data_IF_646933236894
#
_entry.id   IF_646933236894
#
_cell.length_a   1.000
_cell.length_b   1.000
_cell.length_c   1.000
_cell.angle_alpha   90.00
_cell.angle_beta   90.00
_cell.angle_gamma   90.00
#
_symmetry.space_group_name_H-M   'P 1'
#
loop_
_entity.id
_entity.type
_entity.pdbx_description
1 polymer ?
#
# COMPACT_ATOMS: atom_id res chain seq x y z
N UNK A 1 7.84 18.01 25.11
CA UNK A 1 8.53 18.35 23.35
C UNK A 1 8.69 17.45 22.79
N UNK A 2 7.71 17.31 21.47
CA UNK A 2 8.03 16.10 20.63
C UNK A 2 9.09 16.46 19.58
N UNK A 3 10.55 16.62 19.77
CA UNK A 3 11.31 16.99 18.64
C UNK A 3 10.61 15.85 17.24
N UNK A 4 11.07 16.49 16.24
CA UNK A 4 11.14 15.63 14.37
C UNK A 4 12.29 14.67 15.01
N UNK A 5 11.68 13.37 14.62
CA UNK A 5 12.73 12.26 14.69
C UNK A 5 13.09 11.60 13.38
N UNK A 6 14.70 11.12 13.37
CA UNK A 6 15.21 10.58 12.81
C UNK A 6 15.10 8.84 13.16
N UNK A 7 14.51 8.20 12.59
CA UNK A 7 14.20 6.86 12.40
C UNK A 7 15.40 5.88 11.71
N UNK A 8 15.82 4.83 11.73
CA UNK A 8 16.20 3.82 10.97
C UNK A 8 15.74 2.65 10.94
N UNK A 9 15.33 1.61 10.52
CA UNK A 9 15.16 -0.05 10.60
C UNK A 9 15.83 -0.68 9.79
N UNK A 10 16.24 -2.15 10.03
CA UNK A 10 16.50 -3.22 9.22
C UNK A 10 15.83 -4.30 9.29
N UNK A 11 15.01 -5.04 8.46
CA UNK A 11 14.79 -6.37 8.62
C UNK A 11 15.10 -7.31 7.87
N UNK A 12 15.73 -8.01 8.57
CA UNK A 12 16.32 -9.25 6.73
C UNK A 12 15.77 -10.51 7.21
N UNK A 13 14.82 -10.97 6.35
CA UNK A 13 14.42 -12.68 6.60
C UNK A 13 14.94 -13.45 6.04
N UNK A 14 15.01 -14.70 6.48
CA UNK A 14 16.08 -15.22 6.16
C UNK A 14 15.06 -17.03 6.10
N UNK A 15 15.57 -17.95 5.14
CA UNK A 15 15.21 -19.38 5.72
C UNK A 15 17.23 -19.87 6.20
N UNK A 16 16.78 -20.76 7.43
CA UNK A 16 18.11 -21.22 8.15
C UNK A 16 18.05 -22.79 7.97
N UNK A 17 16.80 -23.86 7.64
CA UNK A 17 16.96 -24.91 6.95
C UNK A 17 17.03 -25.41 5.42
N UNK A 18 17.37 -26.33 5.10
CA UNK A 18 17.66 -26.84 3.51
C UNK A 18 16.16 -26.66 3.14
N UNK A 19 16.41 -26.75 1.71
CA UNK A 19 14.77 -26.66 0.96
C UNK A 19 14.00 -27.79 0.88
N UNK A 20 14.49 -28.46 1.36
CA UNK A 20 13.66 -29.92 1.75
C UNK A 20 13.00 -30.27 3.15
N UNK A 21 13.28 -29.20 4.14
CA UNK A 21 13.25 -29.58 5.14
C UNK A 21 11.79 -27.80 5.54
N UNK A 22 10.92 -28.58 6.41
CA UNK A 22 9.82 -27.37 6.57
C UNK A 22 10.48 -26.74 8.32
N UNK A 23 11.22 -25.05 7.04
CA UNK A 23 11.54 -24.37 8.71
C UNK A 23 10.66 -23.28 8.40
N UNK A 24 10.96 -22.74 9.65
CA UNK A 24 9.86 -21.10 9.59
C UNK A 24 10.40 -20.78 9.37
N UNK A 25 10.74 -19.23 8.65
CA UNK A 25 11.69 -18.15 8.05
C UNK A 25 11.87 -17.41 9.27
N UNK A 26 13.12 -17.38 9.79
CA UNK A 26 13.44 -16.23 11.03
C UNK A 26 13.79 -14.64 10.74
N UNK A 27 14.06 -13.90 11.11
CA UNK A 27 14.67 -12.49 11.28
C UNK A 27 15.88 -12.65 11.60
N UNK A 28 16.98 -12.95 10.29
CA UNK A 28 18.17 -12.76 10.80
C UNK A 28 18.65 -11.39 11.30
N UNK A 29 18.14 -10.45 10.97
CA UNK A 29 18.14 -8.57 11.44
C UNK A 29 17.17 -8.18 11.38
N UNK A 30 16.45 -7.95 12.85
CA UNK A 30 15.43 -7.14 12.94
C UNK A 30 15.92 -5.38 14.35
N UNK A 31 16.51 -4.93 13.10
CA UNK A 31 16.87 -3.63 13.99
C UNK A 31 16.12 -2.27 13.62
N UNK A 32 15.80 -1.40 14.94
CA UNK A 32 14.98 -0.37 14.38
C UNK A 32 15.24 0.75 15.77
N UNK A 33 15.27 1.95 15.31
CA UNK A 33 15.33 2.74 16.57
C UNK A 33 14.31 3.92 16.32
N UNK A 34 13.84 4.60 17.78
CA UNK A 34 12.36 5.44 17.79
C UNK A 34 12.50 6.80 17.09
N UNK A 35 11.15 6.96 16.49
CA UNK A 35 9.96 6.25 16.95
C UNK A 35 9.56 5.29 15.97
N UNK A 36 10.56 4.56 15.16
CA UNK A 36 10.00 3.22 14.25
C UNK A 36 9.85 2.03 15.54
N UNK A 37 9.19 0.71 15.28
CA UNK A 37 9.16 -0.16 15.77
C UNK A 37 8.98 -0.94 14.86
N UNK A 38 9.56 -2.46 15.24
CA UNK A 38 9.15 -3.65 14.09
C UNK A 38 9.21 -4.58 14.96
N UNK A 39 8.00 -5.16 14.61
CA UNK A 39 7.17 -6.56 15.57
C UNK A 39 7.03 -7.66 14.32
N UNK A 40 8.24 -8.89 14.97
CA UNK A 40 8.01 -10.09 14.25
C UNK A 40 7.11 -11.17 15.21
N UNK A 41 5.81 -11.72 15.65
CA UNK A 41 5.24 -12.13 15.67
C UNK A 41 6.07 -13.75 16.21
N UNK A 42 6.18 -14.61 17.11
CA UNK A 42 6.71 -15.99 17.19
C UNK A 42 5.79 -16.59 16.95
N UNK A 43 5.85 -17.64 16.03
CA UNK A 43 4.37 -18.44 16.13
C UNK A 43 3.33 -18.72 14.85
N UNK A 44 3.16 -17.59 14.48
CA UNK A 44 2.48 -17.40 13.08
C UNK A 44 3.01 -18.38 11.93
N UNK A 45 4.09 -19.15 12.32
CA UNK A 45 3.94 -20.30 10.85
C UNK A 45 3.68 -21.90 11.09
N UNK A 46 3.12 -22.24 12.28
CA UNK A 46 2.59 -23.62 11.99
C UNK A 46 1.20 -23.71 11.33
N UNK A 47 0.28 -22.76 11.53
CA UNK A 47 -0.80 -22.77 10.61
C UNK A 47 -0.95 -21.98 9.01
N UNK A 48 0.43 -21.25 8.91
CA UNK A 48 0.37 -20.58 7.67
C UNK A 48 1.23 -21.71 6.86
N UNK A 49 1.35 -22.96 7.42
CA UNK A 49 1.62 -24.11 6.44
C UNK A 49 0.49 -24.53 5.89
N UNK A 50 -0.80 -23.85 5.46
CA UNK A 50 -1.51 -24.43 5.03
C UNK A 50 -1.66 -25.04 3.72
N UNK A 51 -1.79 -25.76 4.06
CA UNK A 51 -2.84 -26.95 2.80
C UNK A 51 -2.51 -26.36 1.11
N UNK A 52 -1.43 -25.68 1.05
CA UNK A 52 -1.19 -25.84 -0.73
C UNK A 52 -1.36 -27.34 -1.16
N UNK A 53 -1.63 -28.25 -0.32
CA UNK A 53 -1.22 -29.95 -0.91
C UNK A 53 -2.81 -30.42 -1.55
N UNK A 54 -3.41 -29.64 -2.51
CA UNK A 54 -4.34 -30.31 -3.21
C UNK A 54 -4.33 -30.24 -4.69
N UNK A 55 -3.51 -29.12 -5.06
CA UNK A 55 -4.06 -28.45 -6.65
C UNK A 55 -2.58 -28.19 -7.52
N UNK A 56 -1.48 -28.53 -6.97
CA UNK A 56 -0.28 -27.87 -7.68
C UNK A 56 0.75 -28.85 -6.83
N UNK A 57 0.86 -30.39 -8.05
CA UNK A 57 2.09 -31.60 -7.50
C UNK A 57 3.58 -30.49 -8.47
N UNK A 58 3.27 -29.65 -9.09
CA UNK A 58 4.98 -29.10 -9.45
C UNK A 58 5.75 -28.53 -9.07
N UNK A 59 5.74 -27.78 -8.06
CA UNK A 59 6.35 -26.83 -6.92
C UNK A 59 6.33 -27.81 -5.44
N UNK A 60 7.43 -28.36 -5.48
CA UNK A 60 8.16 -29.20 -4.25
C UNK A 60 8.34 -28.02 -3.14
N UNK A 61 8.91 -27.14 -3.15
CA UNK A 61 9.34 -26.37 -2.16
C UNK A 61 8.37 -25.87 -1.14
N UNK A 62 7.61 -26.04 -0.38
CA UNK A 62 6.75 -25.24 0.54
C UNK A 62 7.90 -23.87 1.06
N UNK A 63 6.98 -22.76 0.86
CA UNK A 63 7.41 -21.51 0.90
C UNK A 63 6.91 -21.25 2.94
N UNK A 64 7.72 -20.60 3.80
CA UNK A 64 6.89 -20.34 4.82
C UNK A 64 7.05 -19.09 5.20
N UNK A 65 5.96 -18.31 5.55
CA UNK A 65 5.46 -16.62 5.68
C UNK A 65 5.92 -16.34 7.04
N UNK A 66 7.17 -15.31 7.04
CA UNK A 66 7.54 -14.30 8.09
C UNK A 66 6.23 -13.34 7.87
N UNK A 67 6.13 -13.15 9.40
CA UNK A 67 5.00 -11.43 9.77
C UNK A 67 5.75 -10.27 10.41
N UNK A 68 5.98 -9.50 9.62
CA UNK A 68 6.65 -8.48 10.04
C UNK A 68 5.28 -7.13 10.49
N UNK A 69 5.06 -6.47 11.15
CA UNK A 69 4.49 -5.43 12.12
C UNK A 69 5.16 -4.20 12.34
N UNK A 70 5.02 -3.18 11.07
CA UNK A 70 5.59 -1.96 11.17
C UNK A 70 4.80 -0.56 12.00
N UNK A 71 5.05 -0.42 12.71
CA UNK A 71 4.49 0.14 14.23
C UNK A 71 5.56 1.78 14.59
N UNK A 72 4.76 2.79 14.55
CA UNK A 72 5.20 4.10 14.92
C UNK A 72 4.68 4.10 16.77
N UNK A 73 5.31 4.74 17.19
CA UNK A 73 5.63 5.34 18.78
C UNK A 73 4.85 5.80 18.27
N UNK A 74 3.27 6.33 19.45
CA UNK A 74 2.56 6.99 19.86
C UNK A 74 1.11 7.60 18.40
N UNK A 75 1.82 6.00 17.89
CA UNK A 75 0.09 5.85 17.12
C UNK A 75 0.16 6.81 15.76
N UNK A 76 1.70 7.36 15.33
CA UNK A 76 1.43 8.03 13.82
C UNK A 76 2.41 8.74 14.46
N UNK A 77 2.61 9.54 12.61
CA UNK A 77 3.89 10.77 12.38
C UNK A 77 3.49 12.20 13.10
N UNK A 78 4.70 12.49 13.59
CA UNK A 78 4.44 13.92 13.83
C UNK A 78 5.36 14.90 13.01
N UNK A 79 4.74 16.50 12.75
CA UNK A 79 5.76 16.81 11.83
C UNK A 79 7.26 16.93 11.60
N UNK A 80 7.78 16.84 10.56
CA UNK A 80 9.21 16.79 10.31
C UNK A 80 9.68 15.26 10.96
N UNK A 81 8.81 14.42 11.42
CA UNK A 81 9.40 13.00 11.09
C UNK A 81 10.00 12.42 10.05
N UNK A 82 11.51 11.85 10.11
CA UNK A 82 11.44 10.47 8.67
C UNK A 82 12.11 9.77 9.72
N UNK A 83 11.33 8.26 8.89
CA UNK A 83 12.10 6.90 9.10
C UNK A 83 12.30 6.58 7.63
N UNK A 84 13.00 5.72 7.80
CA UNK A 84 13.71 4.96 6.70
C UNK A 84 13.83 3.40 7.43
N UNK A 85 13.03 2.78 6.11
CA UNK A 85 13.70 1.46 6.27
C UNK A 85 14.04 0.67 5.22
N UNK A 86 14.87 -0.62 5.44
CA UNK A 86 15.55 -1.82 4.21
C UNK A 86 15.06 -2.75 5.17
N UNK A 87 14.22 -3.33 3.84
CA UNK A 87 13.67 -4.88 4.46
C UNK A 87 14.54 -5.56 3.17
N UNK A 88 14.49 -6.74 3.87
CA UNK A 88 15.28 -7.85 2.52
C UNK A 88 14.70 -9.42 3.05
N UNK A 89 14.25 -9.72 1.73
CA UNK A 89 12.77 -10.99 1.72
C UNK A 89 13.61 -12.02 0.96
N UNK A 90 14.60 -13.14 1.82
CA UNK A 90 15.49 -13.95 1.57
C UNK A 90 14.89 -14.88 0.53
N UNK A 91 15.47 -15.66 -0.43
CA UNK A 91 15.20 -16.92 -1.27
C UNK A 91 14.04 -17.58 -0.42
N UNK A 92 13.21 -17.92 -1.61
CA UNK A 92 12.27 -18.90 -0.81
C UNK A 92 11.44 -19.16 0.23
N UNK A 93 11.78 -17.34 0.70
CA UNK A 93 10.64 -17.15 1.82
C UNK A 93 9.57 -16.13 1.30
N UNK A 94 8.47 -15.84 1.79
CA UNK A 94 7.27 -14.90 2.02
C UNK A 94 6.85 -13.99 3.38
N UNK A 95 7.31 -12.62 2.96
CA UNK A 95 6.77 -11.88 3.77
C UNK A 95 5.45 -11.31 4.14
N UNK A 96 5.13 -11.22 5.02
CA UNK A 96 3.80 -10.19 5.30
C UNK A 96 4.01 -9.17 5.52
N UNK A 97 4.23 -7.81 5.67
CA UNK A 97 3.85 -7.16 6.09
C UNK A 97 2.79 -6.08 6.29
N UNK A 98 2.72 -5.65 7.61
CA UNK A 98 1.27 -4.65 8.25
C UNK A 98 1.93 -3.54 8.69
N UNK A 99 0.55 -2.82 9.32
CA UNK A 99 1.06 -1.95 10.08
C UNK A 99 -0.21 -2.29 11.20
N UNK A 100 0.02 -1.63 12.35
CA UNK A 100 -0.65 -1.30 13.69
C UNK A 100 -1.67 -0.37 13.31
N UNK A 101 -2.77 -1.06 12.82
CA UNK A 101 -3.58 0.14 12.69
C UNK A 101 -2.89 1.75 11.40
N UNK A 102 -4.06 2.33 11.03
CA UNK A 102 -3.76 3.20 9.88
C UNK A 102 -2.84 3.86 10.35
N UNK A 103 -1.68 4.25 9.39
CA UNK A 103 -0.58 5.45 10.12
C UNK A 103 -1.41 6.52 9.66
N UNK A 104 -1.11 7.44 10.86
CA UNK A 104 -1.58 8.79 11.15
C UNK A 104 -0.67 9.90 10.89
N UNK A 105 -1.27 10.72 10.33
CA UNK A 105 0.14 11.67 10.03
C UNK A 105 -0.38 12.84 10.95
N UNK A 106 -0.12 13.61 11.62
CA UNK A 106 -0.18 14.86 12.94
C UNK A 106 -0.34 16.16 12.25
N UNK A 107 -1.03 17.24 12.33
CA UNK A 107 -1.10 18.47 11.61
C UNK A 107 0.56 18.82 11.95
N UNK A 108 0.75 19.90 11.20
CA UNK A 108 1.99 20.85 11.62
C UNK A 108 1.87 21.61 12.91
N UNK A 109 2.98 21.84 13.09
CA UNK A 109 2.57 22.90 14.15
C UNK A 109 3.44 24.50 13.84
N UNK A 110 2.56 24.81 14.59
CA UNK A 110 2.45 26.14 14.42
C UNK A 110 3.82 26.96 14.87
N UNK A 111 4.47 27.75 14.42
CA UNK A 111 5.66 28.91 14.57
C UNK A 111 5.53 29.39 16.44
N UNK A 112 4.25 29.42 16.42
CA UNK A 112 4.48 29.79 17.92
C UNK A 112 4.25 28.81 19.17
N UNK A 113 4.63 27.89 18.60
CA UNK A 113 4.36 26.70 19.77
C UNK A 113 6.22 26.25 19.89
N UNK A 114 7.25 26.89 19.60
CA UNK A 114 8.41 26.25 19.42
C UNK A 114 9.25 27.24 19.78
N UNK A 115 10.30 27.06 20.72
CA UNK A 115 11.27 27.90 21.72
C UNK A 115 12.02 28.84 20.27
N UNK A 116 12.40 30.03 20.13
CA UNK A 116 12.97 30.77 19.00
C UNK A 116 14.37 30.27 18.73
N UNK A 117 15.01 29.72 19.20
CA UNK A 117 16.09 28.73 19.00
C UNK A 117 15.78 27.81 18.01
N UNK A 118 14.43 27.01 17.79
CA UNK A 118 14.26 25.93 16.80
C UNK A 118 13.57 26.66 15.69
N UNK A 119 13.55 27.52 16.24
CA UNK A 119 12.83 28.48 14.24
C UNK A 119 13.68 28.24 13.54
N UNK A 120 15.18 28.98 14.02
CA UNK A 120 16.26 28.94 12.91
C UNK A 120 16.88 27.69 12.41
N UNK A 121 16.31 26.82 12.66
CA UNK A 121 16.65 25.33 12.03
C UNK A 121 15.85 24.94 11.47
N UNK A 122 14.25 25.59 11.13
CA UNK A 122 13.50 24.80 10.03
C UNK A 122 13.52 25.13 8.63
N UNK A 123 14.46 24.26 7.62
CA UNK A 123 14.05 24.36 6.45
C UNK A 123 12.83 24.56 6.12
N UNK A 124 12.18 24.36 5.26
CA UNK A 124 10.65 24.57 4.66
C UNK A 124 10.04 23.40 4.93
N UNK A 125 8.99 23.65 5.60
CA UNK A 125 7.87 23.44 5.88
C UNK A 125 7.81 22.11 6.64
N UNK A 126 7.65 21.71 7.41
CA UNK A 126 8.18 20.42 8.00
C UNK A 126 6.99 19.20 7.83
N UNK A 127 7.56 18.18 6.34
CA UNK A 127 7.13 17.10 5.83
C UNK A 127 7.70 15.63 6.74
N UNK A 128 6.35 15.04 7.09
CA UNK A 128 6.73 14.43 7.76
C UNK A 128 6.91 12.64 6.54
N UNK A 129 7.71 12.50 6.21
CA UNK A 129 8.64 11.29 5.42
C UNK A 129 9.17 10.00 5.97
N UNK A 130 8.39 9.49 5.07
CA UNK A 130 9.07 7.24 5.45
C UNK A 130 9.58 7.23 3.73
N UNK A 131 10.26 6.67 3.99
CA UNK A 131 11.33 6.28 3.10
C UNK A 131 12.03 4.69 3.07
N UNK A 132 11.20 3.87 2.12
CA UNK A 132 11.67 2.27 2.53
C UNK A 132 11.67 1.41 1.43
N UNK A 133 12.76 0.94 1.40
CA UNK A 133 13.08 0.18 0.45
C UNK A 133 12.97 -1.48 0.47
N UNK A 134 12.67 -2.26 -0.09
CA UNK A 134 12.49 -3.60 -0.40
C UNK A 134 13.22 -4.17 -1.53
N UNK A 135 14.06 -5.39 -0.87
CA UNK A 135 14.27 -6.24 -1.93
C UNK A 135 14.26 -7.53 -1.32
N UNK A 136 13.28 -8.11 -2.83
CA UNK A 136 12.68 -9.53 -2.89
C UNK A 136 13.82 -10.47 -3.69
N UNK A 137 14.11 -11.31 -2.74
CA UNK A 137 14.91 -12.27 -3.83
C UNK A 137 14.58 -13.04 -4.71
N UNK A 138 15.06 -13.87 -5.31
CA UNK A 138 14.93 -15.31 -5.98
C UNK A 138 14.03 -15.86 -5.43
N UNK A 139 12.94 -16.56 -5.61
CA UNK A 139 11.54 -17.45 -5.43
C UNK A 139 10.96 -16.95 -4.12
N UNK A 140 11.06 -15.40 -3.84
CA UNK A 140 10.57 -15.00 -2.99
C UNK A 140 9.32 -14.32 -3.15
N UNK A 141 8.62 -13.99 -2.07
CA UNK A 141 7.40 -13.27 -2.27
C UNK A 141 7.32 -11.93 -1.51
N UNK A 142 6.97 -10.38 -1.42
CA UNK A 142 6.73 -9.77 -0.73
C UNK A 142 5.00 -9.63 -1.21
N UNK A 143 4.43 -9.23 0.37
CA UNK A 143 2.94 -8.97 0.52
C UNK A 143 2.65 -7.91 1.42
N UNK A 144 2.40 -6.96 1.07
CA UNK A 144 2.69 -5.59 1.55
C UNK A 144 1.07 -5.01 1.69
N UNK A 145 0.41 -5.21 2.88
CA UNK A 145 -1.29 -4.82 4.00
C UNK A 145 -1.10 -4.75 4.13
N UNK A 146 -0.65 -2.90 4.35
CA UNK A 146 -0.81 -2.01 5.35
C UNK A 146 -2.07 -1.57 5.24
N UNK A 147 -2.53 -0.70 7.15
CA UNK A 147 -4.25 -0.27 7.04
C UNK A 147 -3.71 1.32 6.35
N UNK A 148 -4.90 2.38 5.67
CA UNK A 148 -4.27 3.29 5.60
C UNK A 148 -3.97 4.29 5.86
N UNK A 149 -2.88 5.45 5.29
CA UNK A 149 -2.73 6.54 5.74
C UNK A 149 -3.36 7.70 5.75
N UNK A 150 -3.83 8.24 6.85
CA UNK A 150 -4.74 8.93 6.95
C UNK A 150 -3.88 10.50 7.58
N UNK A 151 -4.31 11.55 6.59
CA UNK A 151 -3.73 12.93 6.79
C UNK A 151 -4.69 13.76 8.12
N UNK A 152 -4.40 14.24 9.27
CA UNK A 152 -4.85 14.97 9.88
C UNK A 152 -4.88 16.78 9.29
N UNK A 153 -5.96 17.47 9.61
CA UNK A 153 -5.84 18.38 8.93
C UNK A 153 -4.70 19.22 8.92
N UNK A 154 -4.06 20.11 7.98
CA UNK A 154 -2.91 21.05 8.31
C UNK A 154 -1.72 19.79 8.56
N UNK A 155 -1.92 18.85 7.94
CA UNK A 155 -0.69 18.08 7.93
C UNK A 155 0.01 17.77 6.45
N UNK A 156 1.29 17.58 6.36
CA UNK A 156 2.12 17.11 5.35
C UNK A 156 3.34 15.80 5.28
N UNK A 157 2.64 15.26 4.32
CA UNK A 157 3.10 13.78 4.45
C UNK A 157 4.02 13.95 2.69
N UNK A 158 4.88 13.07 3.20
CA UNK A 158 5.70 12.12 1.96
C UNK A 158 6.35 10.73 1.80
N UNK A 159 6.34 9.98 1.23
CA UNK A 159 6.48 8.14 1.43
C UNK A 159 7.16 8.12 -0.04
N UNK A 160 8.18 7.53 0.17
CA UNK A 160 8.71 6.71 -1.57
C UNK A 160 9.14 5.33 -0.72
N UNK A 161 8.84 4.55 -1.71
CA UNK A 161 8.88 2.84 -1.57
C UNK A 161 9.02 1.94 -2.78
N UNK A 162 10.54 1.61 -2.66
CA UNK A 162 10.83 1.00 -3.63
C UNK A 162 11.43 -0.24 -3.67
N UNK A 163 10.55 -1.12 -4.44
CA UNK A 163 10.68 -2.46 -4.88
C UNK A 163 11.54 -2.81 -5.87
N UNK A 164 12.92 -3.91 -4.90
CA UNK A 164 14.12 -4.15 -6.37
C UNK A 164 13.51 -5.89 -6.26
N UNK A 165 13.01 -5.80 -7.37
CA UNK A 165 12.69 -7.80 -7.84
C UNK A 165 13.64 -8.18 -7.95
N UNK A 166 15.01 -9.69 -8.01
CA UNK A 166 16.23 -9.67 -8.00
C UNK A 166 15.44 -10.68 -9.27
N UNK A 167 14.35 -11.43 -9.78
CA UNK A 167 14.28 -12.07 -10.57
C UNK A 167 12.84 -11.84 -11.34
N UNK A 168 13.09 -11.76 -12.27
CA UNK A 168 11.57 -11.51 -13.30
C UNK A 168 10.95 -12.62 -13.47
N UNK A 169 11.08 -14.18 -13.17
CA UNK A 169 10.70 -15.49 -13.00
C UNK A 169 10.19 -15.90 -11.98
N UNK A 170 10.74 -15.36 -11.05
CA UNK A 170 10.33 -15.97 -9.92
C UNK A 170 10.27 -15.32 -8.31
N UNK A 171 10.09 -14.14 -8.71
CA UNK A 171 10.30 -12.89 -7.21
C UNK A 171 8.45 -12.51 -7.33
N UNK A 172 7.83 -12.35 -6.86
CA UNK A 172 6.75 -12.20 -6.89
C UNK A 172 6.63 -10.47 -5.77
N UNK A 173 5.38 -9.87 -6.03
CA UNK A 173 5.03 -8.74 -4.88
C UNK A 173 3.36 -8.48 -5.11
N UNK A 174 2.66 -8.18 -3.85
CA UNK A 174 1.64 -7.77 -3.76
C UNK A 174 1.32 -6.96 -2.70
N UNK A 175 1.37 -5.20 -3.65
CA UNK A 175 1.36 -4.32 -2.64
C UNK A 175 0.21 -3.44 -2.84
N UNK A 176 -0.60 -3.08 -1.87
CA UNK A 176 -1.43 -2.13 -1.28
C UNK A 176 -0.83 -0.79 -0.66
N UNK A 177 -1.29 0.51 -1.01
CA UNK A 177 -1.05 1.42 -1.00
C UNK A 177 -2.40 2.13 -0.89
N UNK A 178 -2.47 3.11 -0.01
CA UNK A 178 -3.83 3.41 0.24
C UNK A 178 -4.37 4.61 1.25
N UNK A 179 -5.22 5.14 0.90
CA UNK A 179 -4.91 6.75 1.67
C UNK A 179 -6.43 7.10 1.86
N UNK A 180 -6.81 7.64 3.11
CA UNK A 180 -8.13 8.49 3.57
C UNK A 180 -7.85 9.69 3.28
N UNK A 181 -9.20 10.88 3.17
CA UNK A 181 -9.36 11.92 2.78
C UNK A 181 -9.33 12.73 4.44
N UNK A 182 -9.06 12.22 5.77
CA UNK A 182 -8.80 12.55 7.07
C UNK A 182 -9.23 11.81 7.84
N UNK A 183 -9.47 12.43 9.07
CA UNK A 183 -9.71 12.24 10.41
C UNK A 183 -11.68 12.41 9.73
N UNK A 184 -12.16 11.61 10.74
CA UNK A 184 -13.54 11.29 10.61
C UNK A 184 -13.91 11.85 11.84
N UNK A 185 -14.85 12.82 11.89
CA UNK A 185 -15.69 12.80 13.65
C UNK A 185 -15.70 12.18 14.35
N UNK A 186 -15.23 11.34 15.10
CA UNK A 186 -15.56 10.88 16.06
C UNK A 186 -16.52 11.23 17.28
N UNK A 187 -16.63 12.41 17.75
CA UNK A 187 -18.10 12.89 18.46
C UNK A 187 -18.55 13.84 17.71
N UNK A 188 -19.59 14.08 17.78
CA UNK A 188 -20.65 15.07 17.35
C UNK A 188 -20.29 16.69 17.41
N UNK A 189 -19.43 17.22 18.57
CA UNK A 189 -18.56 18.39 18.83
C UNK A 189 -17.38 18.36 17.95
N UNK A 190 -16.95 17.95 16.92
CA UNK A 190 -15.48 17.84 16.34
C UNK A 190 -16.31 18.29 14.67
N UNK A 191 -15.58 18.88 14.12
CA UNK A 191 -15.64 19.32 12.47
C UNK A 191 -15.04 18.07 12.23
N UNK A 192 -15.72 17.38 10.77
CA UNK A 192 -14.85 16.39 10.07
C UNK A 192 -13.57 17.04 9.62
N UNK A 193 -12.45 16.35 9.35
CA UNK A 193 -11.02 16.93 8.79
C UNK A 193 -11.18 16.47 6.80
N UNK A 194 -12.22 16.60 6.03
CA UNK A 194 -12.06 15.80 5.03
C UNK A 194 -10.93 17.25 4.47
N UNK A 195 -10.46 16.47 3.41
CA UNK A 195 -9.50 16.80 2.05
C UNK A 195 -8.38 18.40 3.25
N UNK A 196 -8.48 18.31 4.52
CA UNK A 196 -8.01 19.74 5.05
C UNK A 196 -6.38 19.48 5.37
N UNK A 197 -5.44 18.24 4.55
CA UNK A 197 -4.16 18.32 4.64
C UNK A 197 -3.41 19.35 3.40
N UNK A 198 -2.46 19.36 3.84
CA UNK A 198 -1.74 20.69 2.66
C UNK A 198 -0.78 20.06 1.93
N UNK A 199 -0.47 18.68 2.18
CA UNK A 199 0.32 17.63 1.44
C UNK A 199 0.12 16.26 1.53
N UNK A 200 -0.14 15.02 0.47
CA UNK A 200 0.02 13.79 0.56
C UNK A 200 1.15 13.53 -0.68
N UNK A 201 1.60 12.94 -0.70
CA UNK A 201 2.76 12.49 -1.70
C UNK A 201 2.79 11.16 -1.19
N UNK A 202 2.55 10.21 -2.23
CA UNK A 202 3.14 8.76 -2.40
C UNK A 202 3.82 8.29 -3.51
N UNK A 203 5.17 7.92 -3.77
CA UNK A 203 5.76 7.48 -4.69
C UNK A 203 5.84 5.95 -4.59
N UNK A 204 5.66 4.79 -5.40
CA UNK A 204 5.83 3.46 -5.54
C UNK A 204 6.87 3.34 -7.04
N UNK A 205 7.60 2.72 -6.92
CA UNK A 205 8.61 2.52 -7.82
C UNK A 205 9.31 0.99 -7.58
N UNK A 206 9.15 -0.07 -9.04
CA UNK A 206 9.30 -0.83 -8.77
C UNK A 206 10.26 -1.34 -9.77
N UNK A 207 11.43 -2.10 -9.56
CA UNK A 207 12.11 -2.63 -10.56
C UNK A 207 12.35 -3.96 -10.75
N UNK A 208 12.90 -4.43 -11.70
CA UNK A 208 13.26 -5.75 -11.87
C UNK A 208 14.77 -5.90 -12.69
N UNK A 209 15.68 -6.82 -11.82
CA UNK A 209 16.66 -6.97 -12.88
C UNK A 209 17.99 -5.46 -13.02
N UNK A 210 17.46 -4.53 -12.20
CA UNK A 210 17.49 -3.18 -12.06
C UNK A 210 16.78 -2.31 -12.68
N UNK A 211 16.16 -3.00 -13.75
CA UNK A 211 15.25 -1.63 -14.88
C UNK A 211 13.94 -1.40 -14.14
N UNK A 212 13.34 -0.30 -13.86
CA UNK A 212 12.25 0.47 -13.78
C UNK A 212 11.44 0.00 -14.49
N UNK A 213 9.82 -1.05 -14.03
CA UNK A 213 8.89 -1.26 -14.50
C UNK A 213 7.60 -0.89 -14.80
N UNK A 214 7.98 0.07 -13.15
CA UNK A 214 6.44 0.59 -12.72
C UNK A 214 6.87 1.80 -11.34
N UNK A 215 6.14 3.10 -12.27
CA UNK A 215 6.16 4.22 -11.07
C UNK A 215 4.68 4.81 -11.03
N UNK A 216 4.43 4.14 -9.84
CA UNK A 216 2.66 4.89 -9.35
C UNK A 216 3.50 6.18 -8.66
N UNK A 217 2.75 7.01 -8.73
CA UNK A 217 3.31 8.45 -7.95
C UNK A 217 1.58 9.24 -7.54
N UNK A 218 1.31 9.73 -6.60
CA UNK A 218 0.48 9.80 -6.25
C UNK A 218 0.45 11.32 -5.77
N UNK A 219 0.45 12.64 -5.83
CA UNK A 219 0.43 13.80 -5.53
C UNK A 219 -0.75 15.02 -5.42
N UNK A 220 -1.22 15.38 -3.86
CA UNK A 220 -1.85 15.77 -3.86
C UNK A 220 -1.90 17.32 -2.92
N UNK A 221 -1.42 18.27 -3.65
CA UNK A 221 -1.06 19.38 -2.53
C UNK A 221 -2.30 20.68 -3.04
N UNK A 222 -2.40 21.25 -1.89
CA UNK A 222 -3.10 22.58 -1.91
C UNK A 222 -2.95 23.59 -0.85
N UNK A 223 -3.58 24.59 -0.89
CA UNK A 223 -3.43 25.44 -0.01
C UNK A 223 -4.79 25.38 0.37
N UNK A 224 -4.73 25.68 2.04
CA UNK A 224 -5.71 25.15 2.99
C UNK A 224 -6.48 26.70 3.01
N UNK A 225 -8.13 26.90 3.39
CA UNK A 225 -8.83 27.97 3.81
C UNK A 225 -8.22 27.86 5.45
N UNK A 226 -8.93 29.03 6.03
CA UNK A 226 -8.51 29.65 7.28
C UNK A 226 -9.43 28.81 8.49
N UNK A 227 -10.71 28.41 7.72
CA UNK A 227 -11.47 27.22 8.78
C UNK A 227 -11.43 25.89 8.08
N UNK A 228 -12.03 24.74 8.97
CA UNK A 228 -12.22 23.72 8.59
C UNK A 228 -13.62 23.67 8.23
N UNK A 229 -14.44 24.28 8.23
CA UNK A 229 -15.54 24.64 7.62
C UNK A 229 -16.03 24.59 5.97
N UNK A 230 -15.06 25.02 5.82
CA UNK A 230 -14.74 25.50 4.46
C UNK A 230 -14.45 24.62 3.36
N UNK A 231 -14.40 23.81 2.49
CA UNK A 231 -14.81 23.06 1.23
C UNK A 231 -13.53 22.99 0.75
N UNK A 232 -12.22 22.32 1.03
CA UNK A 232 -10.69 22.52 -0.26
C UNK A 232 -11.38 22.36 -1.78
N UNK A 233 -10.82 22.65 -2.58
CA UNK A 233 -10.41 22.51 -3.53
C UNK A 233 -10.47 20.72 -3.62
N UNK A 234 -9.54 19.99 -3.33
CA UNK A 234 -9.55 18.69 -3.02
C UNK A 234 -10.56 18.06 -2.99
N UNK A 235 -11.34 18.59 -2.02
CA UNK A 235 -12.88 17.74 -1.85
C UNK A 235 -13.80 18.29 -2.67
N UNK A 236 -13.48 19.25 -3.62
CA UNK A 236 -14.89 19.26 -4.60
C UNK A 236 -14.23 18.47 -5.66
N UNK A 237 -13.07 18.31 -5.68
CA UNK A 237 -12.50 17.76 -6.92
C UNK A 237 -13.25 16.17 -6.70
N UNK A 238 -12.73 15.48 -5.92
CA UNK A 238 -12.69 14.07 -5.00
C UNK A 238 -14.01 13.68 -5.00
N UNK A 239 -14.97 14.85 -4.99
CA UNK A 239 -16.92 13.70 -4.50
C UNK A 239 -17.14 13.08 -4.85
N UNK A 240 -17.95 11.77 -4.64
CA UNK A 240 -18.18 11.78 -3.60
C UNK A 240 -17.18 10.81 -2.72
N UNK A 241 -15.90 11.00 -3.08
CA UNK A 241 -15.02 9.68 -2.57
C UNK A 241 -14.10 10.20 -1.61
N UNK A 242 -13.66 9.65 -0.43
CA UNK A 242 -12.74 10.36 0.65
C UNK A 242 -11.73 8.99 1.03
N UNK A 243 -11.58 7.77 0.16
CA UNK A 243 -10.63 6.80 0.30
C UNK A 243 -10.13 6.25 -0.91
N UNK A 244 -8.67 6.63 -1.22
CA UNK A 244 -8.78 6.03 -2.61
C UNK A 244 -7.44 4.76 -2.26
N UNK A 245 -6.96 3.85 -3.31
CA UNK A 245 -6.33 2.84 -2.54
C UNK A 245 -5.79 2.10 -4.22
N UNK A 246 -4.45 1.92 -4.19
CA UNK A 246 -3.75 1.82 -5.30
C UNK A 246 -3.11 -0.01 -4.93
N UNK A 247 -3.56 -1.24 -5.94
CA UNK A 247 -3.15 -2.44 -5.77
C UNK A 247 -2.12 -3.00 -7.04
N UNK A 248 -1.07 -3.02 -6.58
CA UNK A 248 -0.03 -3.61 -7.53
C UNK A 248 0.34 -4.99 -7.52
N UNK A 249 0.20 -5.63 -8.50
CA UNK A 249 0.62 -7.14 -7.98
C UNK A 249 1.53 -7.51 -9.45
N UNK A 250 2.35 -8.22 -9.32
CA UNK A 250 3.92 -8.83 -9.97
C UNK A 250 3.90 -10.03 -9.61
N UNK A 251 4.71 -11.12 -10.46
CA UNK A 251 5.13 -12.22 -10.29
C UNK A 251 4.02 -13.43 -10.79
N UNK A 252 5.16 -14.44 -10.92
CA UNK A 252 4.04 -15.74 -10.71
C UNK A 252 3.42 -16.45 -9.75
N UNK A 253 3.63 -15.76 -8.27
CA UNK A 253 2.61 -16.07 -7.15
C UNK A 253 0.87 -15.27 -7.65
N UNK A 254 1.48 -14.65 -8.27
CA UNK A 254 -0.12 -13.78 -8.59
C UNK A 254 -0.82 -13.85 -9.51
N UNK A 255 -0.45 -14.74 -10.59
CA UNK A 255 -1.26 -15.51 -11.84
C UNK A 255 -2.22 -15.03 -11.91
N UNK A 256 -2.71 -16.02 -10.67
CA UNK A 256 -4.07 -17.00 -10.54
C UNK A 256 -4.94 -15.68 -10.24
N UNK A 257 -4.66 -14.25 -9.50
CA UNK A 257 -5.42 -13.49 -8.80
C UNK A 257 -5.35 -12.18 -9.90
N UNK A 258 -4.37 -12.07 -10.71
CA UNK A 258 -4.54 -11.36 -12.01
C UNK A 258 -5.73 -11.97 -12.51
N UNK A 259 -5.30 -12.98 -13.22
CA UNK A 259 -6.14 -13.63 -14.08
C UNK A 259 -8.25 -13.38 -13.66
N UNK A 260 -8.43 -13.53 -12.51
CA UNK A 260 -9.05 -13.35 -11.60
C UNK A 260 -10.15 -12.16 -11.77
N UNK A 261 -9.00 -10.83 -11.28
CA UNK A 261 -9.69 -9.55 -11.51
C UNK A 261 -9.63 -9.48 -12.83
N UNK A 262 -8.75 -9.94 -14.05
CA UNK A 262 -9.02 -9.30 -15.30
C UNK A 262 -10.09 -9.82 -15.75
N UNK A 263 -10.93 -10.98 -15.70
CA UNK A 263 -11.57 -11.90 -16.03
C UNK A 263 -12.79 -10.56 -15.57
N UNK A 264 -13.37 -10.40 -13.91
CA UNK A 264 -14.28 -9.53 -13.76
C UNK A 264 -14.49 -8.59 -13.86
N UNK A 265 -13.46 -7.58 -14.34
CA UNK A 265 -12.84 -6.24 -14.90
C UNK A 265 -13.55 -6.11 -16.60
N UNK A 266 -13.48 -7.46 -16.76
CA UNK A 266 -13.73 -7.83 -18.16
C UNK A 266 -15.42 -7.70 -18.46
N UNK A 267 -15.93 -8.21 -17.12
CA UNK A 267 -17.83 -8.06 -17.37
C UNK A 267 -18.09 -6.77 -16.18
N UNK A 268 -17.54 -6.12 -16.38
CA UNK A 268 -17.97 -4.72 -16.14
C UNK A 268 -18.61 -3.51 -17.52
N UNK A 269 -19.76 -3.75 -17.59
CA UNK A 269 -20.12 -2.94 -18.43
C UNK A 269 -20.16 -1.01 -18.22
N UNK A 270 -18.77 -0.66 -18.75
CA UNK A 270 -18.37 1.11 -19.01
C UNK A 270 -19.77 1.38 -19.25
N UNK A 271 -20.39 2.39 -18.42
CA UNK A 271 -21.39 3.49 -19.01
C UNK A 271 -20.56 4.14 -20.00
N UNK A 272 -21.12 3.90 -21.61
CA UNK A 272 -20.68 5.12 -22.38
C UNK A 272 -20.71 6.54 -22.06
N UNK A 273 -20.40 6.97 -21.87
CA UNK A 273 -20.21 8.39 -21.82
C UNK A 273 -20.94 9.38 -22.33
N UNK A 274 -21.27 8.99 -23.93
CA UNK A 274 -21.26 9.45 -24.77
C UNK A 274 -22.97 9.78 -25.81
N UNK A 275 -24.00 8.37 -24.87
CA UNK A 275 -25.44 8.23 -25.38
C UNK A 275 -26.08 8.58 -24.26
N UNK A 276 -26.11 10.32 -24.38
CA UNK A 276 -26.72 10.97 -23.31
C UNK A 276 -28.17 11.02 -24.42
N UNK A 277 -28.97 10.50 -24.59
CA UNK A 277 -30.25 10.82 -25.06
C UNK A 277 -30.68 12.01 -24.37
N UNK A 278 -31.55 12.75 -24.98
CA UNK A 278 -31.67 14.46 -24.21
C UNK A 278 -33.21 14.34 -24.14
N UNK A 279 -33.22 13.35 -22.78
CA UNK A 279 -34.98 13.28 -22.15
C UNK A 279 -35.00 12.30 -20.67
N UNK A 280 -33.84 13.09 -19.74
CA UNK A 280 -34.27 12.19 -18.38
C UNK A 280 -33.04 13.32 -17.63
N UNK A 281 -32.98 14.27 -16.88
CA UNK A 281 -32.28 14.58 -16.07
C UNK A 281 -32.83 13.95 -14.53
N UNK A 282 -32.34 12.57 -14.83
CA UNK A 282 -32.32 11.19 -13.74
C UNK A 282 -30.90 11.96 -13.40
N UNK A 283 -30.64 12.32 -11.66
CA UNK A 283 -29.60 12.93 -11.33
C UNK A 283 -28.97 11.35 -11.18
N UNK A 284 -27.93 10.62 -11.77
CA UNK A 284 -27.53 9.30 -11.48
C UNK A 284 -26.30 9.36 -10.23
N UNK A 285 -27.21 8.77 -9.08
CA UNK A 285 -26.01 8.41 -8.11
C UNK A 285 -24.77 7.70 -8.25
N UNK A 286 -23.71 8.52 -7.91
CA UNK A 286 -22.23 7.64 -7.86
C UNK A 286 -22.55 6.29 -7.57
N UNK A 287 -21.62 5.19 -8.27
CA UNK A 287 -21.58 4.13 -6.96
C UNK A 287 -20.60 4.40 -5.67
N UNK A 288 -21.07 3.60 -5.05
CA UNK A 288 -20.26 3.76 -3.52
C UNK A 288 -18.44 3.65 -3.46
N UNK A 289 -18.08 2.84 -4.85
CA UNK A 289 -16.91 2.40 -5.01
C UNK A 289 -17.06 2.22 -6.40
N UNK A 290 -16.05 2.75 -6.87
CA UNK A 290 -15.31 3.05 -8.46
C UNK A 290 -13.86 2.16 -8.05
N UNK A 291 -13.48 0.68 -9.53
CA UNK A 291 -11.99 0.58 -9.87
C UNK A 291 -11.76 0.99 -11.50
N UNK A 292 -10.60 0.55 -11.08
CA UNK A 292 -9.83 0.50 -12.46
C UNK A 292 -8.78 -0.34 -12.78
N UNK A 293 -8.39 -0.89 -13.77
CA UNK A 293 -7.37 -2.32 -13.98
C UNK A 293 -6.53 -1.92 -14.81
N UNK A 294 -5.26 -1.60 -15.02
CA UNK A 294 -4.43 -1.50 -16.08
C UNK A 294 -3.05 -2.53 -15.40
N UNK A 295 -3.11 -3.15 -17.34
CA UNK A 295 -1.90 -4.10 -17.08
C UNK A 295 -0.61 -3.39 -17.01
N UNK A 296 0.52 -4.00 -16.36
CA UNK A 296 2.19 -3.72 -16.32
C UNK A 296 2.55 -3.98 -17.59
N UNK A 297 3.13 -3.19 -18.52
CA UNK A 297 3.74 -2.78 -19.75
C UNK A 297 5.17 -3.36 -19.20
N UNK A 298 6.04 -4.19 -19.47
CA UNK A 298 7.28 -3.76 -18.94
C UNK A 298 7.75 -3.88 -21.20
N UNK A 299 8.12 -2.47 -21.27
CA UNK A 299 8.89 -2.17 -22.13
C UNK A 299 8.19 -0.66 -22.98
N UNK A 300 8.79 -0.04 -23.88
CA UNK A 300 8.31 0.64 -24.70
C UNK A 300 7.64 -0.09 -25.84
N UNK A 301 6.50 0.68 -26.59
CA UNK A 301 5.75 -0.29 -27.26
C UNK A 301 7.07 -1.02 -28.73
N UNK A 302 6.75 -1.62 -29.03
CA UNK A 302 7.56 -2.37 -30.34
C UNK A 302 7.20 -1.98 -31.13
N UNK A 303 7.49 -0.73 -32.37
CA UNK A 303 6.49 -0.86 -33.24
C UNK A 303 6.23 -2.66 -33.72
N UNK A 304 5.11 -2.26 -34.36
CA UNK A 304 4.86 -3.77 -34.96
C UNK A 304 4.50 -5.00 -34.43
N UNK A 305 4.33 -5.04 -33.11
CA UNK A 305 3.67 -5.80 -32.09
C UNK A 305 2.26 -5.80 -31.96
N UNK A 306 1.50 -6.76 -32.54
CA UNK A 306 -0.25 -6.62 -31.92
C UNK A 306 -0.55 -7.10 -30.90
N UNK A 307 -0.71 -6.16 -30.00
CA UNK A 307 -1.07 -6.53 -28.52
C UNK A 307 -1.98 -7.55 -28.96
N UNK A 308 -2.18 -8.65 -28.75
CA UNK A 308 -3.33 -9.30 -28.40
C UNK A 308 -3.53 -9.64 -26.91
N UNK A 309 -4.63 -10.22 -26.34
CA UNK A 309 -5.25 -10.00 -25.26
C UNK A 309 -4.71 -11.03 -24.34
N UNK A 310 -4.06 -11.96 -24.56
CA UNK A 310 -3.53 -13.16 -24.27
C UNK A 310 -2.27 -13.48 -23.42
N UNK A 311 -1.61 -11.83 -23.97
CA UNK A 311 -0.44 -11.79 -23.49
C UNK A 311 0.09 -10.59 -21.60
N UNK A 312 -1.32 -10.19 -21.45
CA UNK A 312 -1.64 -9.54 -20.38
C UNK A 312 -1.41 -10.48 -18.82
N UNK A 313 -1.56 -11.61 -19.18
CA UNK A 313 -1.68 -12.87 -17.44
C UNK A 313 0.02 -12.61 -17.28
N UNK A 314 1.04 -12.38 -18.02
CA UNK A 314 2.31 -12.63 -17.22
C UNK A 314 3.01 -11.33 -16.63
N UNK A 315 2.53 -10.23 -16.78
CA UNK A 315 3.60 -9.41 -16.38
C UNK A 315 2.98 -8.52 -15.27
N UNK A 316 1.59 -8.82 -14.47
CA UNK A 316 0.94 -8.07 -13.30
C UNK A 316 0.71 -7.16 -13.63
N UNK A 317 -0.44 -6.70 -12.57
CA UNK A 317 -1.46 -5.51 -12.92
C UNK A 317 -1.41 -4.45 -11.51
N UNK A 318 -1.92 -3.28 -12.44
CA UNK A 318 -2.52 -2.10 -11.42
C UNK A 318 -3.84 -1.60 -11.30
N UNK A 319 -4.01 -2.23 -9.84
CA UNK A 319 -5.98 -1.46 -9.73
C UNK A 319 -5.88 -0.52 -8.85
N UNK A 320 -6.87 0.32 -9.38
CA UNK A 320 -7.04 1.60 -8.86
C UNK A 320 -8.55 1.48 -8.47
N UNK A 321 -8.71 1.73 -6.61
CA UNK A 321 -9.98 1.90 -6.32
C UNK A 321 -10.55 3.17 -5.24
N UNK A 322 -11.53 4.00 -5.71
CA UNK A 322 -12.03 5.01 -4.84
C UNK A 322 -13.73 5.02 -4.63
N UNK A 323 -13.88 5.20 -3.39
CA UNK A 323 -14.51 4.87 -2.57
C UNK A 323 -14.99 5.87 -1.42
N UNK A 324 -16.17 5.92 -1.33
CA UNK A 324 -17.27 6.87 -0.87
C UNK A 324 -16.72 6.90 0.58
N UNK A 325 -16.54 5.84 1.15
CA UNK A 325 -15.94 5.67 2.80
C UNK A 325 -15.20 4.13 2.97
N UNK A 326 -14.27 4.52 3.78
CA UNK A 326 -13.35 3.46 4.04
C UNK A 326 -13.04 2.16 4.10
N UNK A 327 -14.72 1.96 5.03
CA UNK A 327 -15.46 0.55 5.16
C UNK A 327 -15.60 -0.24 3.52
N UNK A 328 -16.88 0.77 2.63
CA UNK A 328 -16.81 0.63 1.44
C UNK A 328 -15.48 -0.12 0.39
N UNK A 329 -13.85 0.66 0.92
CA UNK A 329 -13.03 0.13 0.05
C UNK A 329 -11.97 -1.14 0.66
N UNK A 330 -12.26 -1.12 2.10
CA UNK A 330 -12.07 -2.46 2.80
C UNK A 330 -12.74 -3.65 2.16
N UNK A 331 -13.77 -3.27 2.16
CA UNK A 331 -14.60 -4.97 2.17
C UNK A 331 -14.73 -5.30 0.36
N UNK A 332 -14.60 -4.18 -0.61
CA UNK A 332 -14.06 -4.40 -1.76
C UNK A 332 -12.33 -5.25 -1.73
N UNK A 333 -11.43 -4.41 -0.79
CA UNK A 333 -10.00 -5.13 -1.11
C UNK A 333 -10.45 -6.65 -0.98
N UNK A 334 -10.77 -7.13 0.97
CA UNK A 334 -11.13 -7.99 1.18
C UNK A 334 -11.72 -9.39 0.13
N UNK A 335 -13.04 -8.49 -0.91
CA UNK A 335 -13.45 -9.82 -1.55
C UNK A 335 -12.77 -10.08 -2.84
N UNK A 336 -11.89 -8.79 -3.50
CA UNK A 336 -11.19 -9.14 -4.50
C UNK A 336 -9.84 -9.69 -4.41
N UNK A 337 -9.48 -9.71 -3.66
CA UNK A 337 -7.81 -9.85 -3.07
C UNK A 337 -7.87 -11.39 -2.20
N UNK A 338 -9.00 -12.08 -1.99
CA UNK A 338 -9.51 -13.12 -1.73
C UNK A 338 -8.00 -14.34 -1.95
N UNK A 339 -7.64 -14.14 -3.07
CA UNK A 339 -6.78 -15.22 -3.42
C UNK A 339 -5.57 -15.01 -2.53
N UNK A 340 -4.69 -13.57 -2.26
CA UNK A 340 -3.59 -13.78 -1.17
C UNK A 340 -3.70 -14.72 -0.38
N UNK A 341 -4.66 -15.34 0.58
CA UNK A 341 -5.23 -16.15 1.48
C UNK A 341 -4.08 -17.08 0.92
N UNK A 342 -4.24 -17.87 -0.20
CA UNK A 342 -3.24 -18.87 -0.36
C UNK A 342 -1.81 -18.87 -0.34
N UNK A 343 -0.89 -17.09 -0.55
CA UNK A 343 0.28 -17.06 0.06
C UNK A 343 0.84 -16.84 1.08
N UNK A 344 -0.34 -16.31 2.08
CA UNK A 344 -0.45 -15.81 3.52
C UNK A 344 -1.08 -16.59 4.47
N UNK A 345 -2.15 -17.35 4.23
CA UNK A 345 -2.90 -18.40 4.93
C UNK A 345 -4.21 -17.91 5.35
N UNK A 346 -5.16 -18.14 5.23
CA UNK A 346 -6.44 -17.42 5.64
C UNK A 346 -6.34 -16.43 6.83
N UNK A 347 -6.05 -17.12 8.25
CA UNK A 347 -6.26 -16.29 9.12
C UNK A 347 -5.26 -15.15 9.23
N UNK A 348 -4.67 -15.40 8.60
CA UNK A 348 -3.51 -14.02 8.57
C UNK A 348 -4.13 -12.77 7.24
N UNK A 349 -4.84 -13.55 6.68
CA UNK A 349 -5.56 -12.89 5.68
C UNK A 349 -6.49 -11.67 5.82
N UNK A 350 -7.22 -12.59 6.89
CA UNK A 350 -8.21 -12.06 8.23
C UNK A 350 -7.96 -10.88 8.97
N UNK A 351 -6.96 -11.62 9.32
CA UNK A 351 -6.14 -10.36 10.20
C UNK A 351 -5.70 -8.68 9.17
N UNK A 352 -5.03 -8.97 8.38
CA UNK A 352 -4.57 -7.91 7.56
C UNK A 352 -5.84 -6.97 6.89
N UNK A 353 -6.73 -7.41 6.52
CA UNK A 353 -7.96 -6.87 5.63
C UNK A 353 -9.36 -7.00 5.95
N UNK A 354 -9.35 -7.51 7.73
CA UNK A 354 -10.52 -7.89 8.23
C UNK A 354 -10.99 -6.43 9.21
#
# INVERSE_FOLDING_TARGET
MSQAHYAEGRAVLRRDVPLEELGAPQFSHLEFTFPLRLLAPRGASEDATVNAAKHDTTSPVKKCVGILFMVSFGGGLVSGDFVRLNVDVGEYTRLLMLTQGSTKVYKERRGGDLPQQVLYASGPKEVSRQCIHYTVRENATLVLLPAPVTCFARSRYAQVQRFDLMSRATSSLVLLDWFTSGRLAVDHERVPEFWHFYLYHSRNEVSIDGHVIARDRQHLAQELPETLSETTDLARRCEPYTCFANVLLYGPECTALCAALTKEYSQIQQPQPFLRSSGSRGQVTPPDVVWSLSPLCSGAPVPGCDYKADTFSDKGLVVRIAGAKTDTVRVWLYEHLHLVRHMIGADMYRVAMG
#
